data_IF_627166991393
#
_entry.id   IF_627166991393
#
_cell.length_a   1.000
_cell.length_b   1.000
_cell.length_c   1.000
_cell.angle_alpha   90.00
_cell.angle_beta   90.00
_cell.angle_gamma   90.00
#
_symmetry.space_group_name_H-M   'P 1'
#
loop_
_entity.id
_entity.type
_entity.pdbx_description
1 polymer ?
2 non-polymer ?
3 non-polymer ?
4 water ?
#
# COMPACT_ATOMS: atom_id res chain seq x y z
N UNK A 1 16.10 12.87 -2.23
CA UNK A 1 16.15 12.12 -0.93
C UNK A 1 16.50 10.66 -1.20
N UNK A 2 17.47 10.14 -0.47
CA UNK A 2 17.87 8.74 -0.65
C UNK A 2 17.59 7.88 0.57
N UNK A 3 17.28 8.50 1.69
CA UNK A 3 17.01 7.72 2.89
C UNK A 3 15.52 7.65 3.23
N UNK A 4 14.68 8.21 2.36
CA UNK A 4 13.23 8.15 2.56
C UNK A 4 12.62 7.51 1.31
N UNK A 5 11.57 6.73 1.49
CA UNK A 5 10.96 6.06 0.35
C UNK A 5 9.53 5.64 0.53
N UNK A 6 8.85 5.45 -0.60
CA UNK A 6 7.49 4.93 -0.59
C UNK A 6 7.75 3.44 -0.73
N UNK A 7 7.00 2.64 0.02
CA UNK A 7 7.17 1.19 0.00
C UNK A 7 5.85 0.51 -0.26
N UNK A 8 5.80 -0.36 -1.26
CA UNK A 8 4.57 -1.10 -1.52
C UNK A 8 4.84 -2.59 -1.41
N UNK A 9 3.83 -3.41 -1.71
CA UNK A 9 3.96 -4.85 -1.57
C UNK A 9 3.15 -5.65 -2.57
N UNK A 10 3.71 -6.78 -3.01
CA UNK A 10 3.01 -7.68 -3.91
C UNK A 10 3.57 -9.09 -3.79
N UNK A 11 2.66 -10.04 -3.57
CA UNK A 11 3.06 -11.43 -3.42
C UNK A 11 2.75 -12.23 -4.68
N UNK A 12 2.12 -11.60 -5.67
CA UNK A 12 1.80 -12.28 -6.91
C UNK A 12 1.75 -11.34 -8.10
N UNK A 13 1.53 -11.89 -9.29
CA UNK A 13 1.51 -11.09 -10.51
C UNK A 13 0.31 -10.16 -10.62
N UNK A 14 -0.81 -10.55 -10.04
CA UNK A 14 -2.01 -9.72 -10.10
C UNK A 14 -1.75 -8.40 -9.38
N UNK A 15 -1.28 -8.47 -8.13
CA UNK A 15 -1.01 -7.25 -7.40
C UNK A 15 0.22 -6.51 -7.91
N UNK A 16 1.08 -7.22 -8.66
CA UNK A 16 2.27 -6.58 -9.23
C UNK A 16 1.80 -5.52 -10.23
N UNK A 17 0.66 -5.78 -10.88
CA UNK A 17 0.10 -4.84 -11.85
C UNK A 17 -0.22 -3.56 -11.08
N UNK A 18 -0.80 -3.73 -9.89
CA UNK A 18 -1.15 -2.59 -9.06
C UNK A 18 0.11 -1.85 -8.62
N UNK A 19 1.13 -2.60 -8.18
CA UNK A 19 2.37 -1.98 -7.74
C UNK A 19 3.01 -1.18 -8.86
N UNK A 20 2.96 -1.70 -10.08
CA UNK A 20 3.54 -1.02 -11.24
C UNK A 20 2.79 0.27 -11.55
N UNK A 21 1.46 0.26 -11.45
CA UNK A 21 0.67 1.45 -11.72
C UNK A 21 0.91 2.48 -10.61
N UNK A 22 0.98 2.01 -9.37
CA UNK A 22 1.22 2.89 -8.24
C UNK A 22 2.58 3.56 -8.42
N UNK A 23 3.61 2.75 -8.66
CA UNK A 23 4.94 3.28 -8.84
C UNK A 23 5.02 4.28 -9.97
N UNK A 24 4.28 4.02 -11.04
CA UNK A 24 4.27 4.92 -12.18
C UNK A 24 3.63 6.26 -11.81
N UNK A 25 2.52 6.20 -11.07
CA UNK A 25 1.82 7.41 -10.65
C UNK A 25 2.68 8.28 -9.74
N UNK A 26 3.53 7.65 -8.92
CA UNK A 26 4.40 8.41 -8.03
C UNK A 26 5.48 9.13 -8.85
N UNK A 27 5.97 8.45 -9.88
CA UNK A 27 6.99 9.06 -10.75
C UNK A 27 6.33 10.16 -11.57
N UNK A 28 5.12 9.88 -12.05
CA UNK A 28 4.37 10.83 -12.85
C UNK A 28 4.16 12.14 -12.11
N UNK A 29 4.03 12.07 -10.79
CA UNK A 29 3.82 13.28 -10.01
C UNK A 29 5.10 13.80 -9.35
N UNK A 30 6.21 13.44 -9.99
CA UNK A 30 7.54 13.88 -9.58
C UNK A 30 7.92 13.78 -8.11
N UNK A 31 7.93 12.58 -7.57
CA UNK A 31 8.33 12.41 -6.18
C UNK A 31 9.85 12.56 -6.13
N UNK A 32 10.37 13.11 -5.06
CA UNK A 32 11.81 13.27 -4.90
C UNK A 32 12.35 12.16 -4.01
N UNK A 33 11.46 11.27 -3.59
CA UNK A 33 11.86 10.17 -2.73
C UNK A 33 12.11 8.88 -3.52
N UNK A 34 12.67 7.87 -2.84
CA UNK A 34 12.95 6.59 -3.47
C UNK A 34 11.68 5.75 -3.51
N UNK A 35 11.67 4.75 -4.40
CA UNK A 35 10.53 3.84 -4.53
C UNK A 35 11.02 2.41 -4.30
N UNK A 36 10.40 1.71 -3.35
CA UNK A 36 10.79 0.34 -3.04
C UNK A 36 9.57 -0.56 -3.01
N UNK A 37 9.79 -1.83 -3.34
CA UNK A 37 8.70 -2.79 -3.34
C UNK A 37 9.10 -4.14 -2.76
N UNK A 38 8.29 -4.64 -1.85
CA UNK A 38 8.52 -5.92 -1.24
C UNK A 38 7.85 -6.94 -2.16
N UNK A 39 8.59 -7.97 -2.55
CA UNK A 39 8.03 -9.01 -3.41
C UNK A 39 8.36 -10.37 -2.83
N UNK A 40 7.74 -11.40 -3.37
CA UNK A 40 7.98 -12.78 -2.94
C UNK A 40 8.44 -13.55 -4.16
N UNK A 41 8.99 -14.75 -3.97
CA UNK A 41 9.46 -15.53 -5.11
C UNK A 41 8.33 -15.89 -6.08
N UNK A 42 7.08 -15.75 -5.65
CA UNK A 42 5.94 -16.09 -6.50
C UNK A 42 5.69 -15.06 -7.61
N UNK A 43 6.36 -13.91 -7.53
CA UNK A 43 6.20 -12.90 -8.57
C UNK A 43 7.05 -13.38 -9.74
N UNK A 44 6.44 -13.56 -10.91
CA UNK A 44 7.14 -14.06 -12.10
C UNK A 44 8.27 -13.14 -12.56
N UNK A 45 9.18 -13.70 -13.38
CA UNK A 45 10.32 -12.95 -13.90
C UNK A 45 9.90 -11.75 -14.74
N UNK A 46 8.84 -11.91 -15.53
CA UNK A 46 8.35 -10.83 -16.37
C UNK A 46 7.93 -9.64 -15.50
N UNK A 47 7.15 -9.90 -14.45
CA UNK A 47 6.71 -8.83 -13.58
C UNK A 47 7.89 -8.25 -12.80
N UNK A 48 8.78 -9.12 -12.34
CA UNK A 48 9.93 -8.66 -11.58
C UNK A 48 10.78 -7.70 -12.39
N UNK A 49 11.06 -8.04 -13.64
CA UNK A 49 11.86 -7.18 -14.51
C UNK A 49 11.19 -5.81 -14.64
N UNK A 50 9.87 -5.80 -14.77
CA UNK A 50 9.14 -4.55 -14.89
C UNK A 50 9.30 -3.78 -13.58
N UNK A 51 9.15 -4.47 -12.46
CA UNK A 51 9.29 -3.85 -11.14
C UNK A 51 10.70 -3.27 -10.93
N UNK A 52 11.71 -3.95 -11.48
CA UNK A 52 13.09 -3.49 -11.36
C UNK A 52 13.27 -2.16 -12.08
N UNK A 53 12.44 -1.92 -13.08
CA UNK A 53 12.51 -0.69 -13.86
C UNK A 53 11.77 0.47 -13.18
N UNK A 54 10.55 0.20 -12.73
CA UNK A 54 9.75 1.24 -12.08
C UNK A 54 10.21 1.59 -10.68
N UNK A 55 10.68 0.59 -9.93
CA UNK A 55 11.14 0.84 -8.56
C UNK A 55 12.65 0.94 -8.44
N UNK A 56 13.11 1.77 -7.51
CA UNK A 56 14.53 1.95 -7.28
C UNK A 56 15.10 0.71 -6.59
N UNK A 57 14.27 0.05 -5.81
CA UNK A 57 14.70 -1.15 -5.10
C UNK A 57 13.60 -2.20 -5.00
N UNK A 58 13.96 -3.44 -5.34
CA UNK A 58 13.04 -4.55 -5.28
C UNK A 58 13.58 -5.52 -4.23
N UNK A 59 12.83 -5.70 -3.15
CA UNK A 59 13.25 -6.59 -2.08
C UNK A 59 12.47 -7.90 -2.19
N UNK A 60 13.14 -9.02 -1.98
CA UNK A 60 12.49 -10.31 -2.05
C UNK A 60 12.38 -10.91 -0.66
N UNK A 61 11.15 -11.23 -0.26
CA UNK A 61 10.85 -11.80 1.05
C UNK A 61 10.19 -13.17 0.85
N UNK A 62 10.71 -14.18 1.55
CA UNK A 62 10.14 -15.52 1.43
C UNK A 62 9.86 -16.10 2.81
N UNK A 63 8.65 -15.84 3.34
CA UNK A 63 8.31 -16.34 4.66
C UNK A 63 8.09 -17.86 4.66
N UNK A 64 8.02 -18.44 3.47
CA UNK A 64 7.84 -19.89 3.35
C UNK A 64 9.17 -20.60 3.65
N UNK A 65 10.24 -19.82 3.71
CA UNK A 65 11.57 -20.38 3.98
C UNK A 65 11.85 -20.34 5.47
N UNK A 66 12.37 -21.45 6.00
CA UNK A 66 12.71 -21.58 7.42
C UNK A 66 13.70 -20.52 7.88
N UNK A 67 14.43 -19.94 6.94
CA UNK A 67 15.42 -18.93 7.29
C UNK A 67 14.83 -17.57 7.60
N UNK A 68 13.55 -17.37 7.26
CA UNK A 68 12.92 -16.09 7.53
C UNK A 68 12.46 -16.00 8.98
N UNK A 69 12.68 -14.85 9.60
CA UNK A 69 12.31 -14.63 10.99
C UNK A 69 10.82 -14.80 11.27
N UNK A 70 9.99 -14.62 10.25
CA UNK A 70 8.55 -14.73 10.41
C UNK A 70 8.00 -16.11 10.12
N UNK A 71 8.86 -17.01 9.60
CA UNK A 71 8.41 -18.34 9.25
C UNK A 71 7.62 -19.09 10.33
N UNK A 72 8.16 -19.16 11.54
CA UNK A 72 7.48 -19.86 12.63
C UNK A 72 6.09 -19.31 12.92
N UNK A 73 5.96 -17.99 12.90
CA UNK A 73 4.67 -17.38 13.16
C UNK A 73 3.70 -17.76 12.05
N UNK A 74 4.22 -17.93 10.84
CA UNK A 74 3.39 -18.31 9.69
C UNK A 74 2.79 -19.71 9.90
N UNK A 75 3.62 -20.63 10.42
CA UNK A 75 3.18 -22.00 10.66
C UNK A 75 2.07 -22.00 11.70
N UNK A 76 2.23 -21.16 12.71
CA UNK A 76 1.25 -21.03 13.80
C UNK A 76 -0.02 -20.32 13.34
N UNK A 77 0.13 -19.19 12.65
CA UNK A 77 -1.02 -18.43 12.19
C UNK A 77 -1.00 -18.23 10.67
N UNK A 78 -1.48 -19.22 9.92
CA UNK A 78 -1.54 -19.20 8.45
C UNK A 78 -2.33 -18.04 7.84
N UNK A 79 -3.34 -17.56 8.54
CA UNK A 79 -4.14 -16.45 8.01
C UNK A 79 -3.36 -15.13 7.95
N UNK A 80 -2.18 -15.11 8.57
CA UNK A 80 -1.37 -13.90 8.59
C UNK A 80 -0.23 -13.88 7.57
N UNK A 81 -0.27 -14.79 6.60
CA UNK A 81 0.76 -14.86 5.58
C UNK A 81 1.09 -13.52 4.95
N UNK A 82 0.09 -12.87 4.38
CA UNK A 82 0.32 -11.58 3.74
C UNK A 82 0.78 -10.55 4.76
N UNK A 83 0.16 -10.56 5.94
CA UNK A 83 0.53 -9.64 7.00
C UNK A 83 2.00 -9.78 7.39
N UNK A 84 2.46 -11.02 7.58
CA UNK A 84 3.85 -11.26 7.97
C UNK A 84 4.83 -10.77 6.91
N UNK A 85 4.49 -10.92 5.64
CA UNK A 85 5.36 -10.44 4.57
C UNK A 85 5.38 -8.91 4.66
N UNK A 86 4.21 -8.31 4.82
CA UNK A 86 4.07 -6.87 4.92
C UNK A 86 4.91 -6.27 6.06
N UNK A 87 4.94 -6.95 7.21
CA UNK A 87 5.70 -6.46 8.36
C UNK A 87 7.19 -6.29 8.04
N UNK A 88 7.67 -6.95 7.01
CA UNK A 88 9.08 -6.81 6.65
C UNK A 88 9.37 -5.40 6.17
N UNK A 89 8.33 -4.58 6.00
CA UNK A 89 8.55 -3.20 5.57
C UNK A 89 9.36 -2.48 6.66
N UNK A 90 9.24 -2.96 7.89
CA UNK A 90 9.97 -2.35 9.01
C UNK A 90 11.44 -2.78 9.05
N UNK A 91 11.80 -3.76 8.21
CA UNK A 91 13.18 -4.26 8.17
C UNK A 91 14.04 -3.45 7.22
N UNK A 92 13.41 -2.55 6.46
CA UNK A 92 14.12 -1.74 5.48
C UNK A 92 14.87 -0.58 6.13
N UNK A 93 15.78 -0.92 7.04
CA UNK A 93 16.55 0.07 7.77
C UNK A 93 17.49 0.93 6.94
N UNK A 94 17.52 0.71 5.63
CA UNK A 94 18.36 1.52 4.76
C UNK A 94 17.66 2.87 4.59
N UNK A 95 16.39 2.92 5.01
CA UNK A 95 15.60 4.15 4.94
C UNK A 95 15.28 4.60 6.37
N UNK A 96 15.29 5.92 6.60
CA UNK A 96 15.01 6.47 7.92
C UNK A 96 13.51 6.66 8.15
N UNK A 97 12.76 6.89 7.07
CA UNK A 97 11.32 7.08 7.15
C UNK A 97 10.69 6.63 5.83
N UNK A 98 9.55 5.94 5.93
CA UNK A 98 8.88 5.47 4.73
C UNK A 98 7.37 5.65 4.80
N UNK A 99 6.76 5.60 3.63
CA UNK A 99 5.32 5.68 3.51
C UNK A 99 4.90 4.37 2.88
N UNK A 100 4.25 3.51 3.66
CA UNK A 100 3.79 2.26 3.09
C UNK A 100 2.51 2.55 2.33
N UNK A 101 2.37 1.93 1.18
CA UNK A 101 1.17 2.10 0.35
C UNK A 101 0.75 0.76 -0.26
N UNK A 102 -0.52 0.41 -0.11
CA UNK A 102 -1.08 -0.83 -0.66
C UNK A 102 -0.87 -0.84 -2.18
N UNK A 103 -0.74 -2.03 -2.76
CA UNK A 103 -0.55 -2.16 -4.20
C UNK A 103 -1.80 -1.76 -4.97
N UNK A 104 -2.93 -1.69 -4.28
CA UNK A 104 -4.17 -1.29 -4.93
C UNK A 104 -4.51 0.18 -4.68
N UNK A 105 -3.49 1.03 -4.59
CA UNK A 105 -3.72 2.46 -4.42
C UNK A 105 -3.21 3.16 -5.65
N UNK A 106 -3.63 4.41 -5.83
CA UNK A 106 -3.24 5.19 -6.99
C UNK A 106 -3.01 6.63 -6.58
N UNK A 107 -1.87 7.19 -6.98
CA UNK A 107 -1.54 8.57 -6.63
C UNK A 107 -2.02 9.56 -7.69
N UNK A 108 -2.72 10.60 -7.24
CA UNK A 108 -3.26 11.63 -8.12
C UNK A 108 -2.52 12.96 -8.03
N UNK A 109 -1.64 13.09 -7.05
CA UNK A 109 -0.87 14.31 -6.86
C UNK A 109 0.36 14.01 -6.02
N UNK A 110 1.34 14.89 -6.07
CA UNK A 110 2.55 14.68 -5.29
C UNK A 110 2.14 14.61 -3.81
N UNK A 111 2.67 13.62 -3.10
CA UNK A 111 2.34 13.49 -1.68
C UNK A 111 3.60 13.39 -0.81
N UNK A 112 4.68 14.03 -1.28
CA UNK A 112 5.93 14.01 -0.54
C UNK A 112 5.82 14.72 0.80
N UNK A 113 4.78 15.54 0.98
CA UNK A 113 4.64 16.21 2.26
C UNK A 113 4.33 15.20 3.38
N UNK A 114 3.99 13.97 3.01
CA UNK A 114 3.72 12.94 4.02
C UNK A 114 4.97 12.65 4.84
N UNK A 115 6.14 12.91 4.27
CA UNK A 115 7.37 12.66 5.00
C UNK A 115 7.62 13.64 6.16
N UNK A 116 6.70 14.58 6.32
CA UNK A 116 6.79 15.54 7.41
C UNK A 116 6.20 14.88 8.66
N UNK A 117 5.41 13.83 8.45
CA UNK A 117 4.75 13.12 9.55
C UNK A 117 5.66 12.13 10.29
N UNK A 118 5.21 11.70 11.47
CA UNK A 118 5.96 10.76 12.30
C UNK A 118 5.20 9.43 12.40
N UNK A 119 5.93 8.37 12.74
CA UNK A 119 5.30 7.06 12.93
C UNK A 119 4.47 7.21 14.21
N UNK A 120 3.23 6.72 14.23
CA UNK A 120 2.58 6.06 13.12
C UNK A 120 1.47 7.00 12.67
N UNK A 121 1.57 7.50 11.43
CA UNK A 121 0.53 8.40 10.91
C UNK A 121 -0.25 7.66 9.84
N UNK A 122 -1.57 7.76 9.89
CA UNK A 122 -2.42 7.10 8.91
C UNK A 122 -3.80 7.74 8.89
N UNK A 123 -4.54 7.48 7.82
CA UNK A 123 -5.88 8.03 7.67
C UNK A 123 -6.92 7.15 8.36
N UNK A 124 -8.06 7.74 8.76
CA UNK A 124 -9.14 7.03 9.43
C UNK A 124 -9.77 6.01 8.48
N UNK A 125 -10.17 4.87 9.03
CA UNK A 125 -10.80 3.83 8.23
C UNK A 125 -12.32 4.03 8.24
N UNK A 126 -12.95 4.00 7.07
CA UNK A 126 -14.42 4.18 7.04
C UNK A 126 -14.96 2.93 7.74
N UNK A 127 -16.19 2.97 8.23
CA UNK A 127 -16.71 1.78 8.91
C UNK A 127 -16.51 1.90 10.41
N UNK A 128 -15.26 1.89 10.85
CA UNK A 128 -14.95 2.06 12.27
C UNK A 128 -13.83 3.08 12.29
N UNK A 129 -14.21 4.37 12.29
CA UNK A 129 -13.35 5.57 12.28
C UNK A 129 -12.29 5.70 13.37
N UNK A 130 -12.40 4.95 14.46
CA UNK A 130 -11.40 5.05 15.51
C UNK A 130 -10.22 4.11 15.24
N UNK A 131 -10.26 3.44 14.10
CA UNK A 131 -9.17 2.58 13.66
C UNK A 131 -8.64 3.25 12.42
N UNK A 132 -7.33 3.18 12.19
CA UNK A 132 -6.79 3.78 10.99
C UNK A 132 -6.72 2.70 9.91
N UNK A 133 -6.81 3.12 8.66
CA UNK A 133 -6.74 2.20 7.55
C UNK A 133 -5.25 1.95 7.27
N UNK A 134 -4.83 0.69 7.30
CA UNK A 134 -3.42 0.36 7.09
C UNK A 134 -2.95 0.32 5.63
N UNK A 135 -3.77 0.83 4.72
CA UNK A 135 -3.40 0.84 3.32
C UNK A 135 -2.38 1.93 2.97
N UNK A 136 -2.28 2.94 3.84
CA UNK A 136 -1.33 4.04 3.64
C UNK A 136 -0.89 4.54 5.02
N UNK A 137 0.42 4.50 5.29
CA UNK A 137 0.89 5.00 6.58
C UNK A 137 2.37 5.35 6.58
N UNK A 138 2.71 6.31 7.44
CA UNK A 138 4.08 6.77 7.60
C UNK A 138 4.69 6.01 8.77
N UNK A 139 5.85 5.41 8.57
CA UNK A 139 6.48 4.65 9.64
C UNK A 139 7.98 4.81 9.59
N UNK A 140 8.67 4.30 10.61
CA UNK A 140 10.11 4.38 10.68
C UNK A 140 10.70 2.98 10.76
N UNK A 141 11.42 2.54 9.71
CA UNK A 141 12.02 1.20 9.72
C UNK A 141 12.82 0.99 10.99
N UNK A 142 12.70 -0.20 11.57
CA UNK A 142 13.39 -0.52 12.81
C UNK A 142 13.30 -2.00 13.10
N UNK A 143 14.44 -2.63 13.35
CA UNK A 143 14.46 -4.06 13.66
C UNK A 143 13.72 -4.30 14.97
N UNK A 144 13.88 -3.39 15.92
CA UNK A 144 13.20 -3.53 17.20
C UNK A 144 11.68 -3.51 17.02
N UNK A 145 11.18 -2.52 16.28
CA UNK A 145 9.75 -2.43 16.04
C UNK A 145 9.26 -3.68 15.30
N UNK A 146 10.01 -4.11 14.30
CA UNK A 146 9.64 -5.32 13.56
C UNK A 146 9.49 -6.50 14.53
N UNK A 147 10.50 -6.72 15.36
CA UNK A 147 10.47 -7.82 16.33
C UNK A 147 9.28 -7.70 17.28
N UNK A 148 8.95 -6.48 17.68
CA UNK A 148 7.83 -6.26 18.59
C UNK A 148 6.51 -6.60 17.91
N UNK A 149 6.36 -6.22 16.64
CA UNK A 149 5.14 -6.50 15.89
C UNK A 149 5.00 -7.99 15.65
N UNK A 150 6.11 -8.64 15.32
CA UNK A 150 6.11 -10.07 15.07
C UNK A 150 5.70 -10.81 16.34
N UNK A 151 6.18 -10.32 17.48
CA UNK A 151 5.86 -10.95 18.77
C UNK A 151 4.37 -10.85 19.07
N UNK A 152 3.76 -9.70 18.79
CA UNK A 152 2.34 -9.54 19.04
C UNK A 152 1.53 -10.42 18.08
N UNK A 153 1.98 -10.51 16.84
CA UNK A 153 1.31 -11.33 15.84
C UNK A 153 1.31 -12.80 16.28
N UNK A 154 2.44 -13.24 16.81
CA UNK A 154 2.57 -14.63 17.27
C UNK A 154 1.74 -14.88 18.52
N UNK A 155 1.90 -13.99 19.50
CA UNK A 155 1.23 -14.10 20.78
C UNK A 155 -0.29 -13.99 20.75
N UNK A 156 -0.83 -13.02 20.01
CA UNK A 156 -2.28 -12.85 19.99
C UNK A 156 -2.94 -12.75 18.62
N UNK A 157 -2.14 -12.63 17.57
CA UNK A 157 -2.73 -12.52 16.25
C UNK A 157 -3.35 -11.16 15.98
N UNK A 158 -4.35 -11.11 15.12
CA UNK A 158 -5.03 -9.86 14.76
C UNK A 158 -6.53 -9.97 14.93
N UNK A 159 -7.15 -8.96 15.55
CA UNK A 159 -8.59 -8.99 15.76
C UNK A 159 -9.42 -9.04 14.48
N UNK A 160 -8.81 -8.75 13.34
CA UNK A 160 -9.56 -8.80 12.08
C UNK A 160 -8.93 -9.75 11.06
N UNK A 161 -8.02 -10.61 11.54
CA UNK A 161 -7.38 -11.57 10.67
C UNK A 161 -6.40 -11.01 9.65
N UNK A 162 -6.14 -9.70 9.71
CA UNK A 162 -5.23 -9.08 8.77
C UNK A 162 -4.26 -8.13 9.48
N UNK A 163 -3.45 -7.42 8.71
CA UNK A 163 -2.50 -6.50 9.31
C UNK A 163 -3.15 -5.30 9.98
N UNK A 164 -4.29 -4.85 9.49
CA UNK A 164 -4.92 -3.68 10.09
C UNK A 164 -5.25 -3.86 11.56
N UNK A 165 -5.78 -5.03 11.92
CA UNK A 165 -6.09 -5.26 13.32
C UNK A 165 -4.83 -5.26 14.15
N UNK A 166 -3.79 -5.91 13.63
CA UNK A 166 -2.52 -6.00 14.33
C UNK A 166 -1.88 -4.63 14.54
N UNK A 167 -1.82 -3.83 13.48
CA UNK A 167 -1.22 -2.50 13.55
C UNK A 167 -2.00 -1.55 14.46
N UNK A 168 -3.32 -1.62 14.41
CA UNK A 168 -4.13 -0.75 15.27
C UNK A 168 -3.94 -1.12 16.73
N UNK A 169 -3.77 -2.41 17.00
CA UNK A 169 -3.59 -2.88 18.38
C UNK A 169 -2.23 -2.42 18.90
N UNK A 170 -1.21 -2.52 18.05
CA UNK A 170 0.13 -2.11 18.46
C UNK A 170 0.25 -0.60 18.59
N UNK A 171 -0.24 0.13 17.58
CA UNK A 171 -0.22 1.58 17.62
C UNK A 171 -1.63 2.02 18.06
N UNK A 172 -1.96 1.70 19.31
CA UNK A 172 -3.30 1.99 19.84
C UNK A 172 -3.61 3.37 20.38
N UNK A 173 -2.65 4.30 20.34
CA UNK A 173 -2.89 5.66 20.81
C UNK A 173 -3.48 6.52 19.70
N UNK A 174 -3.42 6.02 18.47
CA UNK A 174 -3.88 6.76 17.29
C UNK A 174 -5.19 7.55 17.38
N UNK A 175 -6.26 6.90 17.82
CA UNK A 175 -7.56 7.55 17.88
C UNK A 175 -7.71 8.68 18.89
N UNK A 176 -6.92 8.64 19.95
CA UNK A 176 -7.03 9.65 21.01
C UNK A 176 -5.81 10.52 21.20
N UNK A 177 -4.79 10.36 20.35
CA UNK A 177 -3.57 11.11 20.53
C UNK A 177 -2.94 11.70 19.27
N UNK A 178 -2.58 12.98 19.35
CA UNK A 178 -1.90 13.68 18.26
C UNK A 178 -2.69 13.75 16.95
N UNK A 179 -3.39 14.86 16.72
CA UNK A 179 -4.17 15.02 15.51
C UNK A 179 -3.31 14.94 14.26
N UNK A 180 -2.02 15.23 14.40
CA UNK A 180 -1.10 15.18 13.27
C UNK A 180 -0.87 13.76 12.77
N UNK A 181 -1.17 12.76 13.58
CA UNK A 181 -0.99 11.38 13.14
C UNK A 181 -2.24 10.89 12.40
N UNK A 182 -3.25 11.75 12.31
CA UNK A 182 -4.46 11.47 11.57
C UNK A 182 -4.22 12.06 10.18
N UNK A 183 -3.87 11.23 9.20
CA UNK A 183 -3.66 11.73 7.85
C UNK A 183 -5.02 12.06 7.26
N UNK A 184 -5.12 13.18 6.53
CA UNK A 184 -6.41 13.54 5.92
C UNK A 184 -6.92 12.37 5.08
N UNK A 185 -8.23 12.20 5.04
CA UNK A 185 -8.86 11.10 4.30
C UNK A 185 -8.49 11.10 2.81
N UNK A 186 -8.16 12.27 2.26
CA UNK A 186 -7.80 12.35 0.85
C UNK A 186 -6.45 11.70 0.52
N UNK A 187 -5.72 11.25 1.54
CA UNK A 187 -4.44 10.58 1.34
C UNK A 187 -4.65 9.07 1.30
N UNK A 188 -5.91 8.66 1.46
CA UNK A 188 -6.28 7.25 1.43
C UNK A 188 -7.79 7.19 1.27
N UNK A 189 -8.27 7.71 0.14
CA UNK A 189 -9.69 7.75 -0.16
C UNK A 189 -10.20 6.42 -0.66
N UNK A 190 -10.87 5.67 0.23
CA UNK A 190 -11.41 4.37 -0.14
C UNK A 190 -12.49 4.55 -1.19
N UNK A 191 -12.25 4.01 -2.38
CA UNK A 191 -13.18 4.10 -3.50
C UNK A 191 -14.63 3.77 -3.13
N UNK A 192 -14.82 3.08 -2.00
CA UNK A 192 -16.18 2.73 -1.59
C UNK A 192 -16.90 3.95 -1.02
N UNK A 193 -16.17 4.79 -0.31
CA UNK A 193 -16.73 5.99 0.31
C UNK A 193 -17.47 6.88 -0.69
N UNK A 194 -17.28 6.60 -1.97
CA UNK A 194 -17.93 7.37 -3.03
C UNK A 194 -19.43 7.06 -3.06
N UNK A 195 -19.81 5.94 -2.43
CA UNK A 195 -21.20 5.52 -2.37
C UNK A 195 -21.79 5.84 -1.00
N UNK A 196 -21.12 5.37 0.05
CA UNK A 196 -21.56 5.59 1.43
C UNK A 196 -21.96 7.04 1.68
N UNK A 197 -21.03 7.96 1.43
CA UNK A 197 -21.26 9.37 1.63
C UNK A 197 -20.94 10.13 0.34
N UNK A 198 -21.83 10.01 -0.63
CA UNK A 198 -21.64 10.67 -1.92
C UNK A 198 -21.58 12.19 -1.79
N UNK A 199 -22.45 12.78 -0.96
CA UNK A 199 -22.43 14.23 -0.77
C UNK A 199 -21.05 14.74 -0.36
N UNK A 200 -20.41 14.01 0.56
CA UNK A 200 -19.08 14.39 1.01
C UNK A 200 -18.08 14.26 -0.13
N UNK A 201 -18.21 13.20 -0.92
CA UNK A 201 -17.31 13.02 -2.05
C UNK A 201 -17.47 14.16 -3.05
N UNK A 202 -18.72 14.57 -3.29
CA UNK A 202 -18.97 15.66 -4.24
C UNK A 202 -18.35 16.96 -3.74
N UNK A 203 -18.41 17.17 -2.42
CA UNK A 203 -17.87 18.39 -1.83
C UNK A 203 -16.36 18.41 -1.68
N UNK A 204 -15.75 17.27 -1.35
CA UNK A 204 -14.31 17.22 -1.14
C UNK A 204 -13.52 16.28 -2.04
N UNK A 205 -14.22 15.38 -2.73
CA UNK A 205 -13.57 14.41 -3.60
C UNK A 205 -12.56 14.96 -4.60
N UNK A 206 -12.81 16.14 -5.13
CA UNK A 206 -11.92 16.75 -6.12
C UNK A 206 -10.51 16.96 -5.57
N UNK A 207 -10.38 16.94 -4.24
CA UNK A 207 -9.09 17.14 -3.60
C UNK A 207 -8.35 15.83 -3.33
N UNK A 208 -8.90 14.72 -3.79
CA UNK A 208 -8.29 13.42 -3.59
C UNK A 208 -6.83 13.39 -4.03
N UNK A 209 -5.95 12.89 -3.18
CA UNK A 209 -4.52 12.79 -3.50
C UNK A 209 -4.16 11.33 -3.75
N UNK A 210 -4.84 10.43 -3.05
CA UNK A 210 -4.59 8.99 -3.20
C UNK A 210 -5.92 8.24 -3.22
N UNK A 211 -6.13 7.43 -4.24
CA UNK A 211 -7.35 6.64 -4.35
C UNK A 211 -7.00 5.21 -3.93
N UNK A 212 -7.84 4.60 -3.10
CA UNK A 212 -7.60 3.26 -2.62
C UNK A 212 -8.78 2.37 -3.05
N UNK A 213 -8.50 1.40 -3.91
CA UNK A 213 -9.56 0.51 -4.40
C UNK A 213 -9.81 -0.63 -3.43
N UNK A 214 -10.10 -0.25 -2.19
CA UNK A 214 -10.35 -1.17 -1.11
C UNK A 214 -11.60 -2.02 -1.38
N UNK A 215 -11.47 -3.33 -1.26
CA UNK A 215 -12.60 -4.21 -1.50
C UNK A 215 -12.24 -5.43 -2.32
N UNK A 216 -13.25 -6.25 -2.62
CA UNK A 216 -13.06 -7.47 -3.40
C UNK A 216 -12.58 -7.28 -4.83
N UNK A 217 -13.22 -6.36 -5.54
CA UNK A 217 -12.90 -6.10 -6.94
C UNK A 217 -11.79 -5.06 -7.14
N UNK A 218 -10.71 -5.48 -7.78
CA UNK A 218 -9.57 -4.60 -8.04
C UNK A 218 -9.62 -4.10 -9.48
N UNK A 219 -8.88 -3.02 -9.79
CA UNK A 219 -8.85 -2.47 -11.15
C UNK A 219 -8.57 -3.52 -12.22
N UNK A 220 -7.63 -4.41 -11.95
CA UNK A 220 -7.26 -5.45 -12.89
C UNK A 220 -8.32 -6.53 -13.09
N UNK A 221 -9.40 -6.45 -12.32
CA UNK A 221 -10.48 -7.44 -12.46
C UNK A 221 -11.55 -6.94 -13.42
N UNK A 222 -11.31 -5.77 -13.99
CA UNK A 222 -12.25 -5.18 -14.96
C UNK A 222 -11.72 -5.33 -16.38
N UNK A 223 -12.62 -5.13 -17.33
CA UNK A 223 -12.27 -5.18 -18.75
C UNK A 223 -12.16 -3.71 -19.18
N UNK A 224 -11.10 -3.38 -19.90
CA UNK A 224 -10.89 -2.01 -20.33
C UNK A 224 -10.86 -1.86 -21.84
N UNK A 225 -11.78 -1.07 -22.38
CA UNK A 225 -11.85 -0.82 -23.80
C UNK A 225 -10.88 0.29 -24.20
N UNK A 226 -9.78 -0.09 -24.83
CA UNK A 226 -8.76 0.87 -25.26
C UNK A 226 -9.28 1.88 -26.27
N UNK A 227 -10.37 1.53 -26.93
CA UNK A 227 -10.98 2.40 -27.94
C UNK A 227 -11.68 3.58 -27.26
N UNK A 228 -12.70 3.27 -26.46
CA UNK A 228 -13.44 4.30 -25.75
C UNK A 228 -12.68 4.72 -24.50
N UNK A 229 -11.59 4.01 -24.21
CA UNK A 229 -10.76 4.30 -23.05
C UNK A 229 -11.57 4.35 -21.76
N UNK A 230 -12.31 3.27 -21.50
CA UNK A 230 -13.13 3.20 -20.29
C UNK A 230 -13.41 1.75 -19.92
N UNK A 231 -13.48 1.49 -18.61
CA UNK A 231 -13.76 0.15 -18.11
C UNK A 231 -15.21 -0.19 -18.44
N UNK A 232 -15.53 -1.47 -18.44
CA UNK A 232 -16.89 -1.91 -18.73
C UNK A 232 -17.63 -2.31 -17.46
N UNK A 241 -19.63 6.90 -10.20
CA UNK A 241 -18.73 7.86 -9.58
C UNK A 241 -17.40 7.17 -9.25
N UNK A 242 -17.26 5.93 -9.71
CA UNK A 242 -16.04 5.15 -9.49
C UNK A 242 -15.21 4.96 -10.76
N UNK A 243 -15.87 4.98 -11.95
CA UNK A 243 -15.15 4.81 -13.21
C UNK A 243 -14.01 5.79 -13.40
N UNK A 244 -14.30 7.08 -13.18
CA UNK A 244 -13.30 8.12 -13.35
C UNK A 244 -11.93 7.68 -12.81
N UNK A 245 -11.92 7.11 -11.60
CA UNK A 245 -10.68 6.67 -10.99
C UNK A 245 -10.15 5.39 -11.63
N UNK A 246 -11.04 4.45 -11.91
CA UNK A 246 -10.65 3.19 -12.53
C UNK A 246 -10.06 3.46 -13.91
N UNK A 247 -10.59 4.45 -14.61
CA UNK A 247 -10.10 4.80 -15.93
C UNK A 247 -8.72 5.44 -15.86
N UNK A 248 -8.44 6.12 -14.76
CA UNK A 248 -7.13 6.74 -14.60
C UNK A 248 -6.13 5.60 -14.41
N UNK A 249 -6.51 4.62 -13.58
CA UNK A 249 -5.66 3.47 -13.30
C UNK A 249 -5.34 2.78 -14.63
N UNK A 250 -6.36 2.50 -15.41
CA UNK A 250 -6.18 1.84 -16.70
C UNK A 250 -5.45 2.68 -17.73
N UNK A 251 -5.60 3.99 -17.68
CA UNK A 251 -4.88 4.83 -18.63
C UNK A 251 -3.40 4.66 -18.37
N UNK A 252 -3.04 4.63 -17.09
CA UNK A 252 -1.64 4.47 -16.70
C UNK A 252 -1.14 3.06 -17.03
N UNK A 253 -1.96 2.05 -16.72
CA UNK A 253 -1.58 0.67 -17.00
C UNK A 253 -1.40 0.48 -18.50
N UNK A 254 -2.37 0.96 -19.27
CA UNK A 254 -2.34 0.84 -20.72
C UNK A 254 -1.19 1.62 -21.35
N UNK A 255 -1.07 2.89 -20.97
CA UNK A 255 -0.05 3.76 -21.51
C UNK A 255 1.39 3.49 -21.08
N UNK A 256 1.60 3.21 -19.80
CA UNK A 256 2.96 3.01 -19.30
C UNK A 256 3.39 1.61 -18.91
N UNK A 257 2.52 0.87 -18.22
CA UNK A 257 2.88 -0.47 -17.76
C UNK A 257 2.87 -1.58 -18.81
N UNK A 258 1.82 -1.66 -19.61
CA UNK A 258 1.77 -2.71 -20.62
C UNK A 258 2.99 -2.68 -21.54
N UNK A 259 3.32 -1.51 -22.10
CA UNK A 259 4.49 -1.43 -22.99
C UNK A 259 5.76 -1.87 -22.27
N UNK A 260 5.81 -1.57 -20.97
CA UNK A 260 6.97 -1.93 -20.15
C UNK A 260 7.09 -3.44 -19.99
N UNK A 261 5.96 -4.12 -19.84
CA UNK A 261 5.96 -5.57 -19.68
C UNK A 261 6.43 -6.22 -20.98
N UNK A 262 6.28 -5.49 -22.07
CA UNK A 262 6.70 -5.98 -23.39
C UNK A 262 8.16 -5.59 -23.62
N UNK A 263 8.76 -4.94 -22.62
CA UNK A 263 10.15 -4.48 -22.68
C UNK A 263 10.33 -3.40 -23.75
X LIG B 1 -5.80 -2.21 -0.33
X LIG C 1 -1.49 -8.32 -1.13
X LIG C 1 -0.65 -9.08 -1.96
X LIG C 1 -1.16 -10.31 -2.39
X LIG C 1 -2.46 -10.85 -2.07
X LIG C 1 -3.30 -10.02 -1.21
X LIG C 1 -2.80 -8.82 -0.77
X LIG C 1 0.48 -8.71 -2.29
X LIG C 1 -2.77 -11.96 -2.53
X LIG C 1 -0.99 -6.97 -0.62
X LIG C 1 -1.18 -5.79 -1.59
X LIG C 1 -0.09 -4.87 -1.47
X LIG C 1 -2.52 -5.24 -1.14
X LIG C 1 -2.36 -5.33 0.38
X LIG C 1 -1.72 -6.62 0.57
X LIG C 1 -2.64 -3.89 -1.60
X LIG C 1 -3.69 -5.39 1.18
X LIG C 1 -4.69 -6.15 0.48
X LIG C 1 -5.89 -5.67 -0.42
X LIG C 1 -5.52 -4.39 -1.07
X LIG C 1 -6.21 -6.78 -1.36
X LIG C 1 -6.92 -5.45 0.73
X LIG C 1 -8.09 -4.40 0.98
X LIG C 1 -7.41 -2.97 0.80
X LIG C 1 -9.11 -4.44 -0.09
X LIG C 1 -8.44 -4.72 2.39
X LIG C 1 -8.04 -5.15 3.37
X LIG C 1 -8.95 -5.31 4.60
X LIG C 1 -9.45 -3.93 5.10
X LIG C 1 -8.30 -2.94 5.41
X LIG C 1 -7.28 -2.93 4.21
X LIG C 1 -5.96 -2.16 4.45
X LIG C 1 -10.14 -6.11 4.34
X LIG C 1 -10.27 -4.08 6.30
X LIG C 1 -8.82 -1.62 5.62
X LIG C 1 -6.92 -4.32 3.81
X LIG C 1 -4.78 -3.01 4.30
#
# INVERSE_FOLDING_TARGET
MTDQAFVTLTTNDAYAKGALVLGSSLKQHRTSRRLAVLTTPQVSDTMRKALEIVFDEVITVDILDSGDSAHLTLMKRPELGVTLTKLHCWSLTQYSKCVFMDADTLVLANIDDLFEREELSAAPDPGWPDCFNSGVFVYQPSVETYNQLLHVASEQGSFDGGDQGLLNTFFNSWATTDIRKHLPFIYNLSSISIYSYLPAFKAFGANAKVVHFLGQTKPWNYTYDTKTKSVRSEGHDPTMTHPQFLNVWWDIFTTSVVPLLQQFGLVQDTCSYQHVEDVSGAVSHLSLGETPATTQPFVSSEERKERWEQGQADYMGADSFDNIKKKLDTYLQ
MN MN
UPG N1 C2 N3 C4 C5 C6 O2 O4 C1C C2C O2C C3C C4C O4C O3C C5C O5C PA O1A O2A O3A PB O1B O2B O3B C1' C2' C3' C4' C5' C6' O2' O3' O4' O5' O6'
#
